data_IF_707757731434
#
_entry.id   IF_707757731434
#
_cell.length_a   1.000
_cell.length_b   1.000
_cell.length_c   1.000
_cell.angle_alpha   90.00
_cell.angle_beta   90.00
_cell.angle_gamma   90.00
#
_symmetry.space_group_name_H-M   'P 1'
#
loop_
_entity.id
_entity.type
_entity.pdbx_description
1 polymer ?
#
# COMPACT_ATOMS: atom_id res chain seq x y z
N UNK A 1 -2.91 -62.83 -84.88
CA UNK A 1 -2.81 -62.08 -86.33
C UNK A 1 -3.73 -60.63 -85.64
N UNK A 2 -2.70 -60.01 -85.93
CA UNK A 2 -3.39 -58.13 -86.19
C UNK A 2 -4.30 -57.94 -85.26
N UNK A 3 -3.26 -56.56 -85.12
CA UNK A 3 -4.21 -55.26 -84.20
C UNK A 3 -5.24 -54.33 -85.40
N UNK A 4 -6.13 -54.41 -85.12
CA UNK A 4 -6.79 -52.76 -85.22
C UNK A 4 -8.11 -52.58 -84.86
N UNK A 5 -8.19 -52.18 -83.62
CA UNK A 5 -8.39 -50.45 -83.14
C UNK A 5 -9.35 -49.81 -84.89
N UNK A 6 -10.18 -49.44 -84.20
CA UNK A 6 -10.34 -47.93 -84.31
C UNK A 6 -12.01 -47.13 -83.87
N UNK A 7 -12.35 -46.48 -83.03
CA UNK A 7 -13.47 -45.74 -83.00
C UNK A 7 -14.57 -45.96 -82.04
N UNK A 8 -15.07 -45.30 -81.13
CA UNK A 8 -15.87 -45.55 -79.70
C UNK A 8 -15.02 -45.76 -78.70
N UNK A 9 -15.00 -44.90 -77.53
CA UNK A 9 -16.03 -43.68 -77.16
C UNK A 9 -15.23 -42.57 -76.51
N UNK A 10 -15.59 -41.79 -77.29
CA UNK A 10 -15.54 -40.02 -76.65
C UNK A 10 -16.73 -39.30 -75.62
N UNK A 11 -15.94 -39.95 -74.17
CA UNK A 11 -16.98 -39.29 -73.02
C UNK A 11 -16.71 -39.87 -71.93
N UNK A 12 -15.31 -39.47 -71.02
CA UNK A 12 -15.07 -39.32 -70.03
C UNK A 12 -14.35 -38.21 -69.11
N UNK A 13 -15.53 -37.55 -68.39
CA UNK A 13 -15.21 -36.64 -67.73
C UNK A 13 -13.99 -36.58 -66.61
N UNK A 14 -12.97 -35.67 -66.52
CA UNK A 14 -11.93 -35.32 -65.71
C UNK A 14 -12.49 -36.26 -64.23
N UNK A 15 -11.91 -37.12 -63.54
CA UNK A 15 -11.87 -37.07 -62.24
C UNK A 15 -11.08 -37.14 -61.70
N UNK A 16 -10.58 -36.00 -60.90
CA UNK A 16 -8.92 -35.38 -60.13
C UNK A 16 -9.30 -36.15 -58.95
N UNK A 17 -8.15 -36.83 -58.82
CA UNK A 17 -8.19 -37.99 -57.41
C UNK A 17 -8.07 -36.99 -56.32
N UNK A 18 -9.24 -37.69 -55.70
CA UNK A 18 -10.01 -37.11 -53.93
C UNK A 18 -8.48 -37.74 -53.30
N UNK A 19 -7.96 -36.41 -52.42
CA UNK A 19 -7.09 -36.71 -51.93
C UNK A 19 -7.84 -37.12 -50.79
N UNK A 20 -6.77 -37.98 -49.98
CA UNK A 20 -7.15 -38.50 -48.76
C UNK A 20 -7.21 -37.00 -47.49
N UNK A 21 -8.62 -37.39 -46.85
CA UNK A 21 -8.56 -36.29 -45.84
C UNK A 21 -7.82 -36.37 -44.69
N UNK A 22 -7.30 -35.52 -43.99
CA UNK A 22 -6.48 -35.83 -42.81
C UNK A 22 -7.24 -36.56 -41.38
N UNK A 23 -6.22 -37.28 -41.62
CA UNK A 23 -6.75 -37.84 -40.07
C UNK A 23 -6.84 -37.85 -38.99
N UNK A 24 -7.37 -38.23 -37.31
CA UNK A 24 -7.45 -37.48 -36.60
C UNK A 24 -6.31 -37.99 -35.65
N UNK A 25 -5.53 -36.84 -35.08
CA UNK A 25 -3.82 -36.52 -34.75
C UNK A 25 -2.71 -37.10 -35.58
N UNK A 26 -1.68 -36.73 -35.19
CA UNK A 26 -0.61 -37.56 -35.83
C UNK A 26 0.91 -37.09 -35.31
N UNK A 27 1.99 -38.11 -35.54
CA UNK A 27 3.21 -37.38 -35.02
C UNK A 27 4.36 -37.46 -36.08
N UNK A 28 5.13 -36.43 -35.86
CA UNK A 28 5.62 -36.33 -36.87
C UNK A 28 6.82 -35.81 -36.53
N UNK A 29 7.91 -36.60 -37.06
CA UNK A 29 9.73 -35.85 -36.75
C UNK A 29 10.47 -35.22 -38.02
N UNK A 30 10.83 -34.07 -37.57
CA UNK A 30 11.53 -33.00 -38.44
C UNK A 30 11.96 -32.07 -38.44
N UNK A 31 12.30 -31.32 -39.14
CA UNK A 31 12.70 -29.93 -39.10
C UNK A 31 11.54 -28.80 -39.46
N UNK A 32 11.04 -29.24 -40.37
CA UNK A 32 9.58 -28.06 -40.81
C UNK A 32 8.41 -28.93 -41.03
N UNK A 33 7.07 -28.90 -41.27
CA UNK A 33 5.96 -29.85 -41.48
C UNK A 33 4.91 -28.61 -41.38
N UNK A 34 3.91 -29.67 -41.69
CA UNK A 34 2.41 -29.02 -41.65
C UNK A 34 1.85 -29.99 -40.21
N UNK A 35 0.76 -29.63 -39.63
CA UNK A 35 0.07 -30.51 -39.22
C UNK A 35 -1.67 -30.08 -39.66
N UNK A 36 -2.24 -30.80 -39.58
CA UNK A 36 -3.71 -30.66 -40.28
C UNK A 36 -4.93 -31.09 -39.07
N UNK A 37 -6.01 -30.35 -38.85
CA UNK A 37 -7.16 -30.39 -38.34
C UNK A 37 -7.65 -31.86 -39.10
N UNK A 38 -8.84 -33.38 -38.33
CA UNK A 38 -9.64 -33.81 -39.06
C UNK A 38 -10.38 -33.25 -40.00
N UNK A 39 -10.22 -34.01 -41.36
CA UNK A 39 -11.15 -33.41 -42.50
C UNK A 39 -10.50 -32.19 -43.39
N UNK A 40 -9.69 -31.65 -42.86
CA UNK A 40 -9.05 -30.20 -42.59
C UNK A 40 -8.81 -30.77 -44.35
N UNK A 41 -9.25 -29.32 -45.66
CA UNK A 41 -10.04 -28.30 -45.36
C UNK A 41 -11.45 -28.17 -45.08
N UNK A 42 -12.49 -29.44 -45.25
CA UNK A 42 -13.35 -29.41 -44.73
C UNK A 42 -13.72 -29.28 -43.16
N UNK A 43 -14.58 -29.30 -42.71
CA UNK A 43 -15.35 -29.12 -41.31
C UNK A 43 -14.86 -30.30 -40.69
N UNK A 44 -13.47 -30.14 -39.61
CA UNK A 44 -14.10 -31.06 -38.32
C UNK A 44 -15.52 -31.45 -37.73
N UNK A 45 -14.95 -32.77 -37.16
CA UNK A 45 -16.75 -33.17 -36.46
C UNK A 45 -16.94 -33.32 -34.64
N UNK A 46 -17.40 -33.22 -33.98
CA UNK A 46 -17.80 -33.29 -33.20
C UNK A 46 -17.25 -34.35 -32.26
N UNK A 47 -16.82 -34.23 -31.05
CA UNK A 47 -16.45 -35.03 -29.48
C UNK A 47 -15.32 -35.81 -30.29
N UNK A 48 -14.33 -34.85 -30.71
CA UNK A 48 -12.88 -35.66 -31.27
C UNK A 48 -12.03 -35.27 -30.02
N UNK A 49 -11.11 -36.24 -29.85
CA UNK A 49 -9.91 -35.86 -28.87
C UNK A 49 -8.83 -35.84 -29.77
N UNK A 50 -8.08 -35.66 -30.14
CA UNK A 50 -7.02 -35.96 -31.70
C UNK A 50 -5.65 -35.07 -30.85
N UNK A 51 -4.80 -35.74 -30.94
CA UNK A 51 -3.76 -35.87 -30.37
C UNK A 51 -2.27 -35.45 -31.74
N UNK A 52 -1.37 -34.06 -31.62
CA UNK A 52 -0.73 -34.56 -32.48
C UNK A 52 0.87 -34.33 -31.21
N UNK A 53 1.80 -34.88 -32.33
CA UNK A 53 3.18 -34.44 -31.88
C UNK A 53 4.02 -34.38 -32.74
N UNK A 54 5.10 -33.51 -32.21
CA UNK A 54 5.95 -32.97 -33.00
C UNK A 54 7.94 -33.06 -32.33
N UNK A 55 8.21 -33.69 -32.91
CA UNK A 55 10.03 -33.97 -32.37
C UNK A 55 10.96 -33.59 -33.55
N UNK A 56 11.62 -32.77 -33.23
CA UNK A 56 12.85 -32.54 -33.80
C UNK A 56 14.17 -33.10 -33.23
N UNK A 57 15.08 -32.69 -33.85
CA UNK A 57 16.76 -32.70 -33.46
C UNK A 57 16.88 -32.62 -31.85
N UNK A 58 17.20 -33.18 -31.05
CA UNK A 58 17.93 -32.71 -29.65
C UNK A 58 18.51 -31.36 -30.00
N UNK A 59 18.55 -30.76 -29.10
CA UNK A 59 19.02 -29.11 -29.02
C UNK A 59 18.63 -28.20 -30.57
N UNK A 60 17.77 -28.41 -30.72
CA UNK A 60 16.83 -27.45 -31.47
C UNK A 60 15.32 -27.58 -30.74
N UNK A 61 14.62 -26.39 -31.16
CA UNK A 61 13.05 -25.81 -30.59
C UNK A 61 12.62 -25.99 -31.88
N UNK A 62 11.17 -25.75 -31.32
CA UNK A 62 9.81 -25.91 -32.33
C UNK A 62 9.10 -25.19 -32.37
N UNK A 63 9.06 -23.78 -33.70
CA UNK A 63 8.15 -22.97 -33.89
C UNK A 63 6.87 -23.52 -34.09
N UNK A 64 5.89 -22.70 -33.81
CA UNK A 64 4.84 -23.60 -34.35
C UNK A 64 3.54 -22.06 -34.62
N UNK A 65 2.89 -21.86 -35.89
CA UNK A 65 2.46 -20.57 -36.28
C UNK A 65 1.34 -21.46 -36.68
N UNK A 66 -0.09 -20.86 -36.93
CA UNK A 66 -1.27 -20.95 -37.54
C UNK A 66 -1.30 -20.59 -39.53
N UNK A 67 -1.38 -21.24 -40.09
CA UNK A 67 -1.75 -20.70 -41.91
C UNK A 67 -3.19 -20.32 -41.42
N UNK A 68 -3.81 -21.18 -40.76
CA UNK A 68 -5.51 -21.13 -41.20
C UNK A 68 -5.60 -21.75 -39.58
N UNK A 69 -6.63 -20.91 -38.97
CA UNK A 69 -7.37 -21.41 -37.25
C UNK A 69 -8.64 -20.71 -37.63
N UNK A 70 -9.48 -21.79 -37.59
CA UNK A 70 -11.04 -21.31 -37.11
C UNK A 70 -11.70 -22.97 -36.27
N UNK A 71 -11.42 -22.58 -35.30
CA UNK A 71 -12.48 -23.40 -33.93
C UNK A 71 -13.80 -22.44 -33.66
N UNK A 72 -14.68 -23.58 -33.63
CA UNK A 72 -16.07 -23.21 -32.85
C UNK A 72 -15.65 -22.45 -31.67
N UNK A 73 -16.96 -22.25 -30.37
CA UNK A 73 -16.52 -21.64 -29.60
C UNK A 73 -17.22 -22.93 -28.76
N UNK A 74 -16.24 -23.38 -27.60
CA UNK A 74 -16.00 -24.30 -26.93
C UNK A 74 -15.35 -25.30 -27.46
N UNK A 75 -14.28 -25.32 -28.96
CA UNK A 75 -13.65 -26.27 -29.03
C UNK A 75 -12.10 -25.86 -28.77
N UNK A 76 -11.04 -26.72 -28.17
CA UNK A 76 -9.75 -26.05 -27.99
C UNK A 76 -8.20 -26.51 -28.46
N UNK A 77 -7.71 -26.11 -28.93
CA UNK A 77 -6.32 -26.23 -29.22
C UNK A 77 -5.20 -26.25 -28.00
N UNK A 78 -4.82 -27.41 -27.08
CA UNK A 78 -3.98 -26.68 -26.42
C UNK A 78 -2.40 -27.02 -26.69
N UNK A 79 -1.68 -26.20 -26.60
CA UNK A 79 0.14 -26.70 -26.95
C UNK A 79 0.69 -26.84 -25.61
N UNK A 80 1.75 -27.82 -25.72
CA UNK A 80 2.08 -28.21 -24.85
C UNK A 80 4.21 -28.31 -24.99
N UNK A 81 4.83 -27.94 -24.22
CA UNK A 81 6.51 -27.64 -24.21
C UNK A 81 6.87 -29.23 -23.76
N UNK A 82 6.38 -30.37 -24.71
CA UNK A 82 7.14 -31.24 -24.05
C UNK A 82 6.71 -32.62 -25.23
N UNK A 83 6.98 -34.07 -24.27
CA UNK A 83 6.35 -35.08 -25.52
C UNK A 83 4.90 -35.74 -24.81
N UNK A 84 4.50 -35.09 -23.90
CA UNK A 84 2.88 -35.50 -23.63
C UNK A 84 2.01 -34.18 -22.55
N UNK A 85 1.14 -34.30 -22.17
CA UNK A 85 0.39 -32.98 -21.54
C UNK A 85 0.60 -33.23 -20.05
N UNK A 86 1.44 -33.86 -19.88
CA UNK A 86 1.98 -33.41 -18.33
C UNK A 86 3.16 -32.56 -18.31
N UNK A 87 3.51 -31.92 -19.56
CA UNK A 87 4.48 -30.79 -19.70
C UNK A 87 3.88 -29.56 -19.84
N UNK A 88 4.97 -28.20 -19.95
CA UNK A 88 4.20 -26.95 -19.71
C UNK A 88 3.63 -26.33 -20.49
N UNK A 89 2.04 -26.42 -20.39
CA UNK A 89 1.07 -25.38 -21.20
C UNK A 89 1.43 -24.15 -21.82
N UNK A 90 1.93 -23.95 -22.78
CA UNK A 90 2.24 -22.83 -23.94
C UNK A 90 1.18 -21.96 -24.29
N UNK A 91 -0.24 -22.52 -24.47
CA UNK A 91 -1.29 -21.87 -24.31
C UNK A 91 -2.39 -22.48 -24.60
N UNK A 92 -3.67 -21.91 -24.84
CA UNK A 92 -5.12 -22.77 -25.21
C UNK A 92 -5.62 -21.93 -25.67
N UNK A 93 -6.17 -22.31 -27.23
CA UNK A 93 -6.38 -21.46 -27.97
C UNK A 93 -8.09 -21.98 -28.52
N UNK A 94 -8.58 -20.87 -29.00
CA UNK A 94 -10.36 -21.34 -29.52
C UNK A 94 -10.61 -20.51 -30.57
N UNK A 95 -11.36 -20.36 -31.33
CA UNK A 95 -11.95 -19.22 -32.11
C UNK A 95 -10.56 -19.13 -33.37
N UNK A 96 -10.62 -18.04 -32.99
CA UNK A 96 -9.16 -17.76 -34.29
C UNK A 96 -8.02 -16.96 -33.43
N UNK A 97 -8.04 -17.42 -32.09
CA UNK A 97 -7.11 -16.63 -31.06
C UNK A 97 -5.56 -17.21 -31.92
N UNK A 98 -5.57 -18.56 -32.15
CA UNK A 98 -3.65 -18.39 -32.71
C UNK A 98 -3.46 -18.10 -34.33
N UNK A 99 -3.79 -17.17 -34.78
CA UNK A 99 -4.07 -16.30 -36.05
C UNK A 99 -3.07 -15.93 -36.27
N UNK A 100 -2.65 -15.08 -35.14
CA UNK A 100 -2.13 -13.82 -34.98
C UNK A 100 -0.73 -14.36 -34.35
N UNK A 101 -0.35 -15.57 -33.32
CA UNK A 101 0.61 -16.09 -32.50
C UNK A 101 1.77 -17.03 -32.89
N UNK A 102 2.47 -16.61 -32.55
CA UNK A 102 3.83 -17.72 -32.57
C UNK A 102 4.30 -18.65 -31.35
N UNK A 103 4.38 -19.88 -31.31
CA UNK A 103 4.52 -20.50 -29.70
C UNK A 103 6.20 -20.58 -30.21
N UNK A 104 7.09 -20.67 -29.07
CA UNK A 104 8.50 -21.64 -29.57
C UNK A 104 8.35 -22.35 -28.13
N UNK A 105 8.75 -24.03 -28.56
CA UNK A 105 9.20 -24.98 -27.04
C UNK A 105 10.51 -24.43 -26.98
N UNK A 106 11.03 -24.40 -25.75
CA UNK A 106 11.89 -24.63 -25.09
C UNK A 106 12.61 -26.15 -25.22
N UNK A 107 11.81 -26.99 -25.48
CA UNK A 107 12.57 -28.07 -25.95
C UNK A 107 12.32 -28.82 -27.51
N UNK A 108 12.94 -30.27 -27.65
CA UNK A 108 12.85 -30.95 -28.58
C UNK A 108 11.35 -31.74 -29.35
N UNK A 109 10.56 -31.44 -28.14
CA UNK A 109 9.31 -31.87 -28.18
C UNK A 109 7.83 -30.85 -28.00
N UNK A 110 6.98 -31.35 -29.06
CA UNK A 110 5.41 -30.26 -28.90
C UNK A 110 4.53 -30.99 -28.91
N UNK A 111 3.56 -30.81 -27.43
CA UNK A 111 2.47 -31.80 -27.61
C UNK A 111 1.10 -31.23 -27.91
N UNK A 112 0.55 -31.37 -28.39
CA UNK A 112 -0.88 -30.55 -28.71
C UNK A 112 -2.14 -31.65 -28.96
N UNK A 113 -3.40 -31.39 -27.91
CA UNK A 113 -4.74 -31.77 -27.69
C UNK A 113 -5.24 -30.50 -28.27
N UNK A 114 -5.97 -31.68 -29.42
CA UNK A 114 -7.13 -30.93 -30.28
C UNK A 114 -8.84 -31.68 -29.74
N UNK A 115 -9.15 -30.45 -29.03
CA UNK A 115 -10.68 -31.33 -28.35
C UNK A 115 -11.90 -30.60 -28.68
N UNK A 116 -12.85 -31.29 -29.19
CA UNK A 116 -13.98 -30.83 -29.69
C UNK A 116 -15.07 -31.30 -28.84
N UNK A 117 -16.43 -30.24 -29.04
CA UNK A 117 -17.17 -31.06 -27.87
C UNK A 117 -18.58 -31.44 -29.14
N UNK A 118 -19.94 -31.43 -28.55
CA UNK A 118 -20.60 -32.36 -29.03
C UNK A 118 -21.44 -31.29 -29.81
N UNK A 119 -21.59 -29.79 -30.29
CA UNK A 119 -22.32 -28.64 -30.56
C UNK A 119 -21.27 -27.81 -31.96
N UNK A 120 -21.80 -27.42 -33.07
CA UNK A 120 -21.19 -27.37 -34.18
C UNK A 120 -19.79 -27.28 -34.40
N UNK A 121 -19.59 -27.16 -36.00
CA UNK A 121 -18.42 -27.32 -36.42
C UNK A 121 -17.60 -26.13 -37.48
N UNK A 122 -15.90 -25.96 -37.26
CA UNK A 122 -15.80 -25.23 -38.25
C UNK A 122 -14.21 -25.91 -39.32
N UNK A 123 -13.84 -24.79 -40.28
CA UNK A 123 -12.95 -25.75 -40.94
C UNK A 123 -12.08 -26.32 -39.76
N UNK A 124 -11.32 -25.80 -38.89
CA UNK A 124 -10.23 -26.20 -38.32
C UNK A 124 -8.67 -26.09 -38.36
N UNK A 125 -7.70 -26.20 -38.21
CA UNK A 125 -6.51 -25.53 -38.62
C UNK A 125 -5.23 -26.16 -39.40
N UNK A 126 -4.91 -25.77 -40.55
CA UNK A 126 -3.41 -25.61 -40.71
C UNK A 126 -2.27 -24.99 -40.08
N UNK A 127 -1.42 -26.00 -39.04
CA UNK A 127 -0.84 -25.55 -38.34
C UNK A 127 0.81 -25.92 -39.37
N UNK A 128 1.53 -24.23 -39.61
CA UNK A 128 3.31 -24.86 -39.76
C UNK A 128 3.94 -24.64 -38.32
N UNK A 129 5.28 -25.86 -39.02
CA UNK A 129 6.27 -25.77 -37.66
C UNK A 129 7.56 -25.67 -38.02
N UNK A 130 7.95 -25.05 -38.00
CA UNK A 130 10.04 -25.41 -37.93
C UNK A 130 10.81 -25.11 -36.93
N UNK A 131 11.86 -26.15 -37.17
CA UNK A 131 12.69 -26.31 -36.74
C UNK A 131 13.70 -24.62 -35.70
N UNK A 132 14.14 -24.51 -34.85
CA UNK A 132 15.54 -23.55 -34.69
C UNK A 132 16.11 -23.62 -33.73
N UNK A 133 17.43 -23.30 -33.50
CA UNK A 133 18.67 -23.93 -32.38
C UNK A 133 18.39 -23.07 -31.37
N UNK A 134 18.54 -24.00 -29.75
CA UNK A 134 18.17 -23.53 -28.67
C UNK A 134 19.27 -23.37 -27.98
N UNK A 135 20.02 -22.24 -28.35
CA UNK A 135 21.06 -21.45 -28.38
C UNK A 135 21.25 -20.73 -26.62
N UNK A 136 19.69 -20.06 -26.30
CA UNK A 136 19.85 -19.19 -25.27
C UNK A 136 18.47 -19.43 -24.69
N UNK A 137 18.29 -19.23 -23.33
CA UNK A 137 16.92 -19.11 -22.71
C UNK A 137 16.33 -17.92 -22.92
N UNK A 138 14.76 -17.91 -23.11
CA UNK A 138 14.25 -16.63 -23.27
C UNK A 138 14.53 -15.24 -21.89
N UNK A 139 14.89 -14.27 -22.28
CA UNK A 139 14.90 -13.48 -20.99
C UNK A 139 13.91 -13.51 -20.32
N UNK A 140 14.15 -13.60 -18.78
CA UNK A 140 12.98 -14.23 -17.58
C UNK A 140 12.55 -12.55 -17.44
N UNK A 141 12.69 -11.43 -17.60
CA UNK A 141 12.60 -10.47 -17.14
C UNK A 141 13.10 -9.78 -15.77
N UNK A 142 12.05 -9.18 -15.22
CA UNK A 142 12.53 -8.14 -14.06
C UNK A 142 11.65 -8.23 -13.10
N UNK A 143 11.48 -8.96 -11.85
CA UNK A 143 10.40 -8.68 -10.67
C UNK A 143 9.97 -7.42 -11.11
N UNK A 144 8.87 -7.21 -10.50
CA UNK A 144 7.74 -6.00 -10.08
C UNK A 144 8.65 -5.64 -8.58
N UNK A 145 8.99 -4.40 -8.82
CA UNK A 145 9.56 -3.78 -7.11
C UNK A 145 11.47 -4.73 -7.14
N UNK A 146 12.00 -4.94 -7.92
CA UNK A 146 13.36 -5.54 -7.79
C UNK A 146 14.07 -5.29 -9.26
N UNK A 147 15.05 -5.09 -9.22
CA UNK A 147 16.40 -5.30 -10.59
C UNK A 147 17.03 -6.91 -10.43
N UNK A 148 17.45 -6.59 -11.62
CA UNK A 148 18.41 -7.38 -11.87
C UNK A 148 19.90 -7.24 -11.07
N UNK A 149 20.70 -7.57 -10.01
CA UNK A 149 22.03 -7.44 -9.68
C UNK A 149 23.16 -8.22 -10.57
N UNK A 150 22.74 -8.85 -11.73
CA UNK A 150 24.19 -9.46 -12.27
C UNK A 150 23.53 -10.01 -13.48
N UNK A 151 23.88 -10.07 -14.31
CA UNK A 151 23.03 -10.91 -15.94
C UNK A 151 24.60 -11.43 -16.33
N UNK A 152 24.64 -12.73 -16.59
CA UNK A 152 26.21 -13.30 -17.41
C UNK A 152 25.38 -13.45 -18.98
N UNK A 153 24.24 -13.38 -19.11
CA UNK A 153 23.96 -13.42 -20.27
C UNK A 153 22.98 -14.64 -20.37
N UNK A 154 22.19 -15.30 -21.27
CA UNK A 154 21.25 -16.32 -21.51
C UNK A 154 21.53 -17.36 -22.01
N UNK A 155 23.08 -18.16 -22.39
CA UNK A 155 23.52 -18.89 -22.86
C UNK A 155 23.00 -20.40 -21.30
N UNK A 156 23.18 -21.27 -22.00
CA UNK A 156 23.32 -22.77 -21.58
C UNK A 156 24.23 -22.50 -20.36
N UNK A 157 23.73 -22.82 -18.90
CA UNK A 157 24.84 -22.58 -17.84
C UNK A 157 25.03 -21.42 -16.82
N UNK A 158 24.68 -20.02 -18.12
CA UNK A 158 24.70 -18.70 -17.31
C UNK A 158 23.91 -18.69 -16.71
N UNK A 159 23.90 -17.81 -15.67
CA UNK A 159 23.28 -16.89 -14.54
C UNK A 159 22.85 -15.87 -13.96
N UNK A 160 21.67 -15.39 -13.77
CA UNK A 160 20.84 -14.17 -13.52
C UNK A 160 20.76 -14.25 -11.95
N UNK A 161 21.18 -13.14 -11.39
CA UNK A 161 20.38 -12.72 -10.01
C UNK A 161 20.17 -11.66 -10.02
N UNK A 162 18.79 -11.71 -8.98
CA UNK A 162 17.74 -10.79 -8.51
C UNK A 162 17.98 -9.80 -7.59
N UNK A 163 17.63 -8.94 -7.09
CA UNK A 163 17.31 -8.28 -5.83
C UNK A 163 16.15 -7.37 -5.86
N UNK A 164 15.63 -7.21 -4.33
CA UNK A 164 14.31 -5.86 -4.55
C UNK A 164 14.82 -4.56 -4.09
N UNK A 165 13.45 -3.88 -4.38
CA UNK A 165 13.77 -2.49 -4.20
C UNK A 165 13.86 -2.27 -2.39
N UNK A 166 14.21 -1.51 -1.89
CA UNK A 166 13.82 -1.16 -0.43
C UNK A 166 12.90 -1.37 0.25
N UNK A 167 12.30 -2.13 1.27
CA UNK A 167 11.32 -2.39 1.84
C UNK A 167 10.80 -3.91 0.91
N UNK A 168 11.02 -3.92 0.30
CA UNK A 168 10.62 -5.08 -0.07
C UNK A 168 11.27 -6.51 -0.17
N UNK A 169 10.81 -7.45 -0.06
CA UNK A 169 11.55 -9.40 0.83
C UNK A 169 11.71 -9.45 -0.73
N UNK A 170 12.51 -10.70 -1.40
CA UNK A 170 12.40 -11.54 -2.43
C UNK A 170 11.97 -12.79 -1.87
N UNK A 171 11.00 -13.40 -2.53
CA UNK A 171 10.81 -14.53 -2.48
C UNK A 171 10.84 -15.28 -3.90
N UNK A 172 11.30 -16.90 -3.97
CA UNK A 172 11.92 -17.26 -4.51
C UNK A 172 13.17 -17.42 -4.86
N UNK A 173 13.79 -17.95 -5.68
CA UNK A 173 15.14 -18.09 -6.31
C UNK A 173 15.96 -16.84 -6.70
N UNK A 174 17.23 -16.48 -6.07
CA UNK A 174 17.70 -15.46 -5.77
C UNK A 174 18.59 -15.24 -7.57
N UNK A 175 18.80 -16.59 -7.67
CA UNK A 175 20.08 -16.81 -9.22
C UNK A 175 18.26 -17.76 -9.91
N UNK A 176 18.83 -17.73 -10.95
CA UNK A 176 18.17 -18.61 -12.12
C UNK A 176 19.11 -19.16 -13.38
N UNK A 177 19.58 -20.08 -13.29
CA UNK A 177 20.24 -20.67 -14.41
C UNK A 177 20.14 -21.77 -15.23
N UNK A 178 20.41 -21.04 -16.59
CA UNK A 178 20.01 -21.46 -17.35
C UNK A 178 20.35 -22.80 -17.93
N UNK A 179 19.39 -24.17 -18.25
CA UNK A 179 19.70 -25.14 -18.11
C UNK A 179 20.76 -25.50 -19.49
N UNK A 180 21.36 -26.57 -18.46
CA UNK A 180 22.21 -27.10 -19.34
C UNK A 180 21.64 -28.62 -19.96
N UNK A 181 21.79 -29.23 -21.18
CA UNK A 181 21.07 -30.24 -21.58
C UNK A 181 20.08 -29.62 -22.93
N UNK A 182 19.03 -30.70 -23.27
CA UNK A 182 18.53 -30.40 -24.53
C UNK A 182 17.31 -29.68 -24.45
N UNK A 183 17.22 -29.09 -23.42
CA UNK A 183 16.41 -28.14 -22.96
C UNK A 183 16.91 -26.73 -22.64
N UNK A 184 15.91 -25.63 -23.27
CA UNK A 184 16.63 -24.06 -22.68
C UNK A 184 15.28 -23.38 -22.59
N UNK A 185 15.56 -23.69 -20.84
CA UNK A 185 15.16 -23.19 -19.80
C UNK A 185 15.23 -22.43 -18.36
N UNK A 186 14.66 -21.75 -17.86
CA UNK A 186 15.51 -21.32 -16.68
C UNK A 186 15.03 -22.46 -15.66
N UNK A 187 15.99 -22.79 -14.71
CA UNK A 187 16.08 -23.89 -13.52
C UNK A 187 14.73 -23.61 -12.77
N UNK A 188 14.75 -22.61 -12.77
CA UNK A 188 13.65 -21.31 -11.43
C UNK A 188 12.45 -20.40 -12.17
N UNK A 189 11.37 -20.36 -11.44
CA UNK A 189 10.60 -18.87 -12.21
C UNK A 189 10.87 -17.36 -11.81
N UNK A 190 11.11 -16.59 -12.49
CA UNK A 190 11.00 -15.20 -12.04
C UNK A 190 10.98 -15.11 -10.59
N UNK A 191 11.51 -14.66 -9.61
CA UNK A 191 10.86 -14.39 -8.04
C UNK A 191 10.19 -13.63 -7.88
N UNK A 192 10.00 -13.08 -6.88
CA UNK A 192 8.88 -12.10 -6.85
C UNK A 192 8.94 -11.16 -5.38
N UNK A 193 8.81 -9.62 -5.73
CA UNK A 193 9.49 -9.01 -4.25
C UNK A 193 8.19 -8.37 -4.25
N UNK A 194 7.97 -8.68 -2.53
CA UNK A 194 6.60 -8.78 -1.62
C UNK A 194 7.12 -7.54 -0.71
N UNK A 195 6.05 -6.65 -0.02
CA UNK A 195 6.02 -6.08 0.89
C UNK A 195 5.46 -6.74 2.27
N UNK A 196 6.27 -7.54 2.82
CA UNK A 196 5.86 -8.08 3.80
C UNK A 196 5.37 -7.90 5.31
N UNK A 197 4.32 -7.94 5.89
CA UNK A 197 3.95 -8.55 7.41
C UNK A 197 4.90 -8.45 8.28
N UNK A 198 5.78 -7.41 8.58
CA UNK A 198 6.44 -7.52 9.86
C UNK A 198 8.21 -8.08 9.83
N UNK A 199 8.88 -7.78 10.17
CA UNK A 199 10.68 -8.23 9.99
C UNK A 199 11.12 -7.86 11.50
N UNK A 200 12.66 -8.26 11.34
CA UNK A 200 13.70 -7.45 11.94
C UNK A 200 14.80 -6.68 11.21
N UNK A 201 14.83 -6.09 11.52
CA UNK A 201 16.54 -5.02 10.88
C UNK A 201 17.18 -4.67 11.94
N UNK A 202 18.38 -4.88 11.83
CA UNK A 202 19.75 -4.85 12.53
C UNK A 202 21.15 -4.61 11.76
N UNK A 203 21.25 -2.97 12.31
CA UNK A 203 22.34 -2.62 11.75
C UNK A 203 22.81 -1.97 10.36
N UNK A 204 21.63 -1.90 9.91
CA UNK A 204 21.13 -1.39 8.92
C UNK A 204 21.44 0.80 9.20
N UNK A 205 21.98 1.13 8.33
CA UNK A 205 21.68 2.78 8.59
C UNK A 205 21.06 3.38 7.81
N UNK A 206 20.40 2.93 6.98
CA UNK A 206 18.64 3.32 6.53
C UNK A 206 17.69 2.50 5.83
N UNK A 207 16.69 2.83 5.54
CA UNK A 207 16.21 1.58 4.92
C UNK A 207 14.37 2.05 4.78
N UNK A 208 13.59 1.08 4.41
CA UNK A 208 12.39 1.40 3.91
C UNK A 208 11.78 -0.08 4.74
N UNK A 209 10.47 0.60 5.39
CA UNK A 209 9.25 -0.16 5.88
C UNK A 209 7.88 0.40 4.89
N UNK A 210 7.37 -1.07 4.59
CA UNK A 210 6.00 -0.95 3.72
C UNK A 210 4.94 -1.43 4.25
N UNK A 211 3.77 -1.39 4.38
CA UNK A 211 2.72 -1.80 4.78
C UNK A 211 2.53 -3.04 3.85
N UNK A 212 1.89 -4.34 4.56
CA UNK A 212 2.18 -6.00 3.88
C UNK A 212 1.25 -5.19 1.94
N UNK A 213 2.28 -5.80 1.16
CA UNK A 213 1.29 -5.66 0.38
C UNK A 213 1.34 -4.63 -0.96
N UNK A 214 1.55 -2.96 0.17
CA UNK A 214 2.26 -2.06 -1.11
C UNK A 214 2.92 -2.57 -2.17
N UNK A 215 2.31 -1.77 -3.12
CA UNK A 215 1.26 -0.11 -3.51
C UNK A 215 -0.12 -0.61 -3.01
N UNK A 216 -0.45 -1.68 -3.03
CA UNK A 216 -1.82 -2.38 -3.21
C UNK A 216 -2.62 -2.59 -1.53
N UNK A 217 -4.31 -2.73 -1.52
CA UNK A 217 -4.39 -2.41 -0.51
C UNK A 217 -3.90 -3.85 0.60
N UNK A 218 -3.49 -3.49 1.59
CA UNK A 218 -3.16 -4.06 2.65
C UNK A 218 -4.45 -4.87 3.01
N UNK A 219 -4.11 -6.84 3.67
CA UNK A 219 -5.07 -7.41 3.63
C UNK A 219 -5.74 -7.33 5.34
N UNK A 220 -7.01 -7.83 5.72
CA UNK A 220 -7.49 -7.33 7.18
C UNK A 220 -7.11 -8.42 7.88
N UNK A 221 -7.28 -7.97 9.08
CA UNK A 221 -7.09 -9.02 10.49
C UNK A 221 -5.52 -8.59 10.85
N UNK A 222 -4.18 -8.03 10.03
CA UNK A 222 -3.06 -7.99 10.20
C UNK A 222 -2.70 -8.17 11.62
N UNK A 223 -1.88 -8.17 12.28
CA UNK A 223 -0.49 -8.14 13.29
C UNK A 223 0.97 -8.26 12.72
N UNK A 224 1.46 -6.75 12.34
CA UNK A 224 2.27 -6.91 11.84
C UNK A 224 3.31 -6.54 12.89
N UNK A 225 4.76 -6.59 13.01
CA UNK A 225 5.49 -6.05 14.18
C UNK A 225 6.80 -5.91 13.09
N UNK A 226 7.49 -4.87 13.02
CA UNK A 226 8.68 -4.41 12.58
C UNK A 226 9.32 -4.00 13.74
N UNK A 227 10.50 -4.34 14.11
CA UNK A 227 11.75 -4.55 15.49
C UNK A 227 13.28 -3.26 14.20
N UNK A 228 13.29 -2.55 14.48
CA UNK A 228 14.66 -1.87 13.86
C UNK A 228 15.58 -1.78 14.96
N UNK A 229 16.79 -2.13 15.17
CA UNK A 229 17.62 -2.47 16.16
C UNK A 229 18.69 -1.69 15.29
N UNK A 230 19.31 -0.33 15.81
CA UNK A 230 21.08 0.07 15.49
C UNK A 230 21.68 0.12 16.47
N UNK A 231 22.75 0.44 16.12
CA UNK A 231 24.04 0.52 17.00
C UNK A 231 23.97 1.08 18.26
N UNK A 232 24.91 0.62 19.47
CA UNK A 232 24.75 1.61 20.87
C UNK A 232 25.23 3.23 20.40
N UNK A 233 24.51 3.93 21.00
CA UNK A 233 24.65 5.31 21.18
C UNK A 233 23.88 5.95 19.73
N UNK A 234 23.34 5.29 18.81
CA UNK A 234 22.56 5.83 17.80
C UNK A 234 21.09 5.73 18.23
N UNK A 235 20.13 7.07 17.02
CA UNK A 235 19.27 7.07 17.04
C UNK A 235 18.39 6.47 15.89
N UNK A 236 17.11 6.46 15.73
CA UNK A 236 15.82 5.97 14.63
C UNK A 236 15.32 6.97 14.35
N UNK A 237 15.08 7.96 12.96
CA UNK A 237 14.20 8.68 12.81
C UNK A 237 13.34 8.44 11.25
N UNK A 238 12.24 8.48 11.57
CA UNK A 238 11.35 7.74 10.61
C UNK A 238 10.82 9.21 10.25
N UNK A 239 10.42 9.09 8.82
CA UNK A 239 10.00 9.63 7.59
C UNK A 239 8.87 8.67 6.84
N UNK A 240 7.75 9.88 7.19
CA UNK A 240 6.56 9.24 6.61
C UNK A 240 6.19 9.11 5.06
N UNK A 241 6.74 8.53 3.95
CA UNK A 241 6.55 8.64 2.66
C UNK A 241 4.87 8.81 2.46
N UNK A 242 4.39 8.03 2.53
CA UNK A 242 2.94 7.77 2.50
C UNK A 242 2.25 7.16 3.85
N UNK A 243 0.90 7.98 3.81
CA UNK A 243 0.01 7.09 5.03
C UNK A 243 -1.20 7.10 4.56
N UNK A 244 -2.18 5.73 4.59
CA UNK A 244 -3.09 6.09 4.28
C UNK A 244 -3.83 4.62 5.00
N UNK A 245 -4.34 4.91 5.88
CA UNK A 245 -5.03 3.77 6.61
C UNK A 245 -6.51 3.96 7.00
N UNK A 246 -7.36 2.85 7.22
CA UNK A 246 -8.73 3.29 8.08
C UNK A 246 -8.76 3.75 8.98
N UNK A 247 -9.76 5.19 9.10
CA UNK A 247 -9.67 5.96 10.40
C UNK A 247 -10.46 5.25 11.63
N UNK A 248 -9.32 5.47 12.70
CA UNK A 248 -9.94 4.63 14.25
C UNK A 248 -9.99 3.41 14.30
N UNK A 249 -9.96 2.43 13.53
CA UNK A 249 -10.04 1.38 13.38
C UNK A 249 -8.84 0.34 13.01
N UNK A 250 -7.76 0.92 11.86
CA UNK A 250 -6.61 0.28 11.33
C UNK A 250 -5.27 1.49 11.89
N UNK A 251 -4.72 0.73 13.08
CA UNK A 251 -3.92 2.13 13.96
C UNK A 251 -2.27 1.24 13.26
N UNK A 252 -1.32 2.13 13.70
CA UNK A 252 0.03 2.22 13.38
C UNK A 252 0.63 2.84 14.71
N UNK A 253 1.14 1.58 15.58
CA UNK A 253 1.80 2.47 16.70
C UNK A 253 3.05 2.22 16.75
N UNK A 254 3.98 3.01 17.25
CA UNK A 254 5.57 2.79 17.32
C UNK A 254 5.89 3.38 18.80
N UNK A 255 6.82 2.56 19.03
CA UNK A 255 7.22 2.48 20.50
C UNK A 255 8.80 2.73 20.43
N UNK A 256 9.44 3.58 21.55
CA UNK A 256 10.74 3.84 21.38
C UNK A 256 11.32 3.32 22.81
N UNK A 257 12.65 2.28 22.52
CA UNK A 257 12.75 1.36 23.03
C UNK A 257 12.31 -0.23 22.84
N UNK A 258 13.08 -0.97 23.81
CA UNK A 258 13.40 -2.45 24.11
C UNK A 258 11.42 -2.91 24.05
N UNK A 259 10.94 -4.00 24.00
CA UNK A 259 9.62 -4.25 23.68
C UNK A 259 8.44 -4.30 24.72
N UNK A 260 9.67 -4.56 25.78
CA UNK A 260 9.23 -4.93 27.57
C UNK A 260 8.71 -3.74 28.05
N UNK A 261 9.59 -2.26 28.31
CA UNK A 261 9.65 -0.90 28.39
C UNK A 261 9.70 -0.05 27.79
N UNK A 262 8.76 -0.30 26.03
CA UNK A 262 9.02 0.99 24.89
C UNK A 262 8.31 1.82 25.48
N UNK A 263 8.20 3.11 25.08
CA UNK A 263 7.85 4.14 25.33
C UNK A 263 6.62 4.62 24.15
N UNK A 264 5.67 4.75 23.90
CA UNK A 264 4.58 4.96 23.39
C UNK A 264 4.75 6.18 22.48
N UNK A 265 5.80 6.28 21.20
CA UNK A 265 5.86 7.93 20.71
C UNK A 265 4.63 8.39 19.65
N UNK A 266 4.06 7.50 19.18
CA UNK A 266 3.10 7.95 18.34
C UNK A 266 1.99 6.58 18.25
N UNK A 267 0.65 6.98 18.23
CA UNK A 267 -0.70 5.99 17.90
C UNK A 267 -1.33 6.77 16.70
N UNK A 268 -1.91 6.07 15.52
CA UNK A 268 -2.17 6.85 14.57
C UNK A 268 -3.03 6.08 13.12
N UNK A 269 -3.86 6.72 12.73
CA UNK A 269 -4.80 6.13 11.80
C UNK A 269 -5.15 7.42 10.44
N UNK A 270 -6.21 6.82 9.59
CA UNK A 270 -6.59 7.38 8.51
C UNK A 270 -5.93 8.25 7.71
N UNK A 271 -5.86 9.54 7.01
CA UNK A 271 -5.21 9.33 5.83
C UNK A 271 -4.38 10.48 5.37
N UNK A 272 -4.01 11.48 7.06
CA UNK A 272 -3.25 12.55 7.34
C UNK A 272 -1.81 12.50 7.47
N UNK A 273 -0.66 12.88 6.41
CA UNK A 273 0.11 12.21 6.43
C UNK A 273 1.12 12.65 7.95
N UNK A 274 1.73 11.72 8.88
CA UNK A 274 2.18 12.24 10.03
C UNK A 274 3.48 12.53 9.79
N UNK A 275 3.69 13.60 10.78
CA UNK A 275 5.20 14.13 11.04
C UNK A 275 6.57 13.46 11.25
N UNK A 276 7.17 13.31 10.68
CA UNK A 276 8.24 13.00 11.05
C UNK A 276 9.27 12.45 12.80
N UNK A 277 9.18 10.99 13.34
CA UNK A 277 9.65 10.66 14.74
C UNK A 277 10.77 10.06 14.82
N UNK A 278 11.19 10.59 15.97
CA UNK A 278 12.82 10.31 16.04
C UNK A 278 12.45 9.67 17.99
N UNK A 279 13.18 8.83 17.62
CA UNK A 279 13.67 7.99 18.72
C UNK A 279 14.58 8.62 20.09
N UNK A 280 14.22 8.10 21.46
CA UNK A 280 15.73 8.38 21.94
C UNK A 280 16.53 7.34 22.29
N UNK A 281 16.14 5.96 21.90
CA UNK A 281 16.66 4.76 22.29
C UNK A 281 16.94 4.14 20.75
N UNK A 282 18.50 3.50 20.56
CA UNK A 282 18.41 2.54 19.55
C UNK A 282 18.14 1.56 18.85
N UNK A 283 16.70 1.15 19.46
CA UNK A 283 15.65 0.91 19.11
C UNK A 283 14.51 1.40 18.66
N UNK A 284 13.48 1.10 17.30
CA UNK A 284 12.10 1.08 17.64
C UNK A 284 11.21 0.59 17.11
N UNK A 285 10.27 -0.11 17.70
CA UNK A 285 9.25 -1.28 17.49
C UNK A 285 7.73 -0.26 16.75
N UNK A 286 7.43 -0.66 15.54
CA UNK A 286 6.51 -0.77 14.80
C UNK A 286 5.28 -1.86 15.05
N UNK A 287 3.96 -1.92 15.15
CA UNK A 287 3.26 -2.88 15.00
C UNK A 287 2.05 -2.06 14.39
N UNK A 288 1.54 -2.40 13.35
CA UNK A 288 0.19 -2.29 12.71
C UNK A 288 -0.64 -3.33 12.33
N UNK A 289 -2.00 -3.03 13.30
CA UNK A 289 -2.96 -3.82 13.51
C UNK A 289 -4.10 -3.46 12.58
N UNK A 290 -4.70 -4.02 11.80
CA UNK A 290 -6.08 -3.83 11.00
C UNK A 290 -6.76 -5.22 11.36
N UNK A 291 -8.08 -4.28 10.83
CA UNK A 291 -9.44 -5.05 11.69
C UNK A 291 -10.16 -5.86 10.03
N UNK A 292 -11.46 -6.02 10.57
CA UNK A 292 -12.01 -7.31 9.79
C UNK A 292 -12.45 -6.87 8.32
N UNK A 293 -12.55 -5.22 8.11
CA UNK A 293 -13.07 -4.87 6.74
C UNK A 293 -12.32 -3.67 6.77
N UNK A 294 -12.26 -3.09 5.46
CA UNK A 294 -12.15 -1.49 4.85
C UNK A 294 -9.96 -1.74 4.72
N UNK A 295 -10.19 -2.27 3.31
CA UNK A 295 -8.40 -2.27 3.10
C UNK A 295 -8.72 -0.71 2.51
N UNK A 296 -6.86 -0.01 3.02
CA UNK A 296 -6.89 1.03 2.08
C UNK A 296 -5.38 0.59 1.63
N UNK A 297 -4.70 2.26 0.90
CA UNK A 297 -3.38 1.99 0.17
C UNK A 297 -2.03 1.02 1.56
N UNK A 298 -2.04 1.85 2.83
CA UNK A 298 -1.01 1.35 3.88
C UNK A 298 -0.20 2.74 4.15
N UNK A 299 1.00 2.31 4.19
CA UNK A 299 2.03 3.08 4.17
C UNK A 299 3.88 2.64 3.68
N UNK A 300 4.41 4.14 3.44
CA UNK A 300 5.87 3.68 3.09
C UNK A 300 6.31 4.31 4.22
N UNK A 301 7.19 4.12 4.98
CA UNK A 301 8.23 5.04 5.77
C UNK A 301 9.73 4.66 5.64
N UNK A 302 10.13 5.62 4.89
CA UNK A 302 12.01 5.50 5.30
C UNK A 302 12.35 6.00 6.49
N UNK A 303 13.05 4.93 6.94
CA UNK A 303 14.18 5.31 8.24
C UNK A 303 15.68 5.22 8.25
N UNK A 304 16.08 6.44 8.98
CA UNK A 304 17.66 6.89 9.13
C UNK A 304 17.76 6.61 10.33
N UNK A 305 18.87 6.07 10.23
CA UNK A 305 20.18 6.03 11.97
C UNK A 305 21.29 7.25 12.04
N UNK A 306 20.89 8.06 12.84
CA UNK A 306 22.17 8.31 12.97
C UNK A 306 22.94 8.83 14.66
N UNK A 307 24.06 8.86 14.72
CA UNK A 307 24.87 8.72 15.93
C UNK A 307 23.60 10.24 17.08
N UNK A 308 23.75 10.22 18.43
CA UNK A 308 23.11 10.54 18.93
C UNK A 308 24.10 11.49 19.75
N UNK A 309 24.09 13.14 19.43
CA UNK A 309 25.13 13.75 19.65
C UNK A 309 24.19 15.07 20.50
N UNK A 310 22.95 15.08 20.82
CA UNK A 310 21.93 16.24 21.40
C UNK A 310 20.93 15.49 21.64
N UNK A 311 19.64 16.41 21.85
CA UNK A 311 18.62 15.90 22.03
C UNK A 311 17.96 16.03 20.79
N UNK A 312 16.42 15.55 20.83
CA UNK A 312 15.32 15.40 19.80
C UNK A 312 14.94 16.67 19.62
N UNK A 313 14.73 17.27 18.27
CA UNK A 313 13.65 18.61 18.32
C UNK A 313 12.88 18.14 19.40
N UNK A 314 12.49 19.03 20.66
CA UNK A 314 10.85 18.65 21.06
C UNK A 314 9.64 19.61 20.82
N UNK A 315 10.17 20.50 18.97
CA UNK A 315 9.18 20.75 18.27
C UNK A 315 8.65 22.01 19.08
N UNK A 316 7.44 22.80 18.39
CA UNK A 316 6.70 24.27 19.36
C UNK A 316 5.05 23.06 19.44
N UNK A 317 4.97 23.45 20.95
CA UNK A 317 3.37 22.69 20.79
C UNK A 317 2.35 23.75 20.13
N UNK A 318 1.57 22.97 19.78
CA UNK A 318 0.25 23.76 19.36
C UNK A 318 -0.60 25.01 20.39
N UNK A 319 -0.73 26.19 19.12
CA UNK A 319 -0.98 27.15 20.16
C UNK A 319 0.00 27.77 21.07
N UNK A 320 0.99 27.39 21.33
CA UNK A 320 2.15 28.34 21.44
C UNK A 320 3.70 28.57 21.13
N UNK A 321 4.72 29.05 21.53
CA UNK A 321 6.13 29.23 21.50
C UNK A 321 7.11 28.92 22.01
N UNK A 322 8.50 28.86 22.08
CA UNK A 322 9.33 28.30 22.36
C UNK A 322 10.37 29.66 22.58
N UNK A 323 11.33 29.70 23.21
CA UNK A 323 12.36 30.50 23.67
C UNK A 323 13.77 29.23 23.85
N UNK A 324 14.55 29.48 22.62
CA UNK A 324 16.07 29.07 22.92
C UNK A 324 16.08 27.44 21.93
N UNK A 325 17.12 27.64 21.17
CA UNK A 325 17.41 26.42 19.89
C UNK A 325 18.02 25.35 20.07
N UNK A 326 19.24 25.37 21.40
CA UNK A 326 20.35 24.68 21.68
C UNK A 326 19.52 23.51 22.02
N UNK A 327 20.57 22.12 22.05
CA UNK A 327 19.69 20.91 22.00
C UNK A 327 21.07 19.76 23.00
N UNK A 328 21.80 20.58 23.00
CA UNK A 328 23.19 20.00 23.57
C UNK A 328 22.85 19.78 24.85
N UNK A 329 23.58 18.88 25.88
CA UNK A 329 23.59 18.26 26.78
C UNK A 329 23.64 19.76 28.11
N UNK A 330 22.52 19.74 28.40
CA UNK A 330 22.79 20.78 29.79
C UNK A 330 22.21 21.90 29.72
N UNK A 331 21.69 22.20 27.77
CA UNK A 331 21.07 23.49 27.46
C UNK A 331 19.44 23.10 28.42
N UNK A 332 18.49 24.39 27.96
CA UNK A 332 17.23 24.13 28.31
C UNK A 332 16.42 25.12 27.24
N UNK A 333 15.12 24.83 27.17
CA UNK A 333 14.15 24.97 26.51
C UNK A 333 13.17 25.97 27.64
N UNK A 334 12.50 27.21 26.67
CA UNK A 334 11.02 27.43 27.77
C UNK A 334 10.16 27.85 27.02
N UNK A 335 9.24 27.37 27.83
CA UNK A 335 7.45 27.66 26.36
C UNK A 335 6.86 27.96 26.73
N UNK A 336 5.92 28.59 26.03
CA UNK A 336 4.71 29.55 26.40
C UNK A 336 3.41 29.27 25.49
N UNK A 337 2.16 29.45 26.46
CA UNK A 337 1.49 29.32 25.54
C UNK A 337 0.78 30.50 25.04
N UNK A 338 -0.28 30.11 23.56
CA UNK A 338 -0.94 31.67 23.43
C UNK A 338 -1.78 31.73 24.33
N UNK A 339 -2.73 33.76 24.26
CA UNK A 339 -3.36 33.93 24.86
C UNK A 339 -4.79 32.51 25.21
N UNK A 340 -5.37 32.54 26.12
CA UNK A 340 -6.51 31.61 26.45
C UNK A 340 -5.81 30.37 26.46
N UNK A 341 -4.87 30.02 26.11
CA UNK A 341 -4.53 28.60 26.64
C UNK A 341 -3.28 28.48 27.74
N UNK A 342 -3.55 27.20 28.68
CA UNK A 342 -2.87 26.84 29.22
C UNK A 342 -1.80 25.66 29.45
N UNK A 343 -0.49 25.78 30.01
CA UNK A 343 0.43 25.02 29.73
C UNK A 343 0.09 24.06 30.73
N UNK A 344 0.41 22.63 29.79
CA UNK A 344 0.53 21.45 30.93
C UNK A 344 1.49 20.67 31.30
N UNK A 345 2.37 20.59 32.02
CA UNK A 345 3.49 20.16 32.55
C UNK A 345 4.61 21.19 33.11
N UNK A 346 5.73 21.15 32.80
CA UNK A 346 7.14 22.30 32.85
C UNK A 346 7.43 23.21 31.85
N UNK A 347 7.49 24.83 32.24
CA UNK A 347 7.46 25.87 31.15
C UNK A 347 8.85 25.73 30.92
N UNK A 348 9.88 24.77 31.64
CA UNK A 348 11.06 24.78 31.17
C UNK A 348 11.87 23.58 30.91
N UNK A 349 12.66 22.74 30.21
CA UNK A 349 12.71 21.31 29.81
C UNK A 349 14.34 21.48 29.65
N UNK A 350 15.19 20.46 30.27
CA UNK A 350 16.50 20.48 29.98
C UNK A 350 16.84 19.50 28.90
N UNK A 351 17.85 19.46 28.09
CA UNK A 351 18.29 17.96 27.37
C UNK A 351 19.25 17.54 28.58
N UNK A 352 19.07 16.26 28.81
CA UNK A 352 20.18 15.35 29.82
C UNK A 352 20.60 14.26 28.79
N UNK A 353 22.00 13.73 28.83
CA UNK A 353 22.76 12.76 28.98
C UNK A 353 23.15 11.62 30.12
N UNK A 354 22.08 10.94 29.59
CA UNK A 354 21.94 9.29 30.76
C UNK A 354 22.52 7.95 30.10
N UNK A 355 23.50 7.71 30.53
CA UNK A 355 23.81 6.44 29.83
C UNK A 355 23.96 6.11 28.01
N UNK A 356 25.00 7.30 27.31
CA UNK A 356 24.78 7.35 25.97
C UNK A 356 23.33 8.09 25.42
N UNK A 357 22.10 8.37 26.14
CA UNK A 357 20.98 8.02 25.72
C UNK A 357 20.77 9.96 25.30
N UNK A 358 20.29 10.57 24.76
CA UNK A 358 19.89 11.93 24.99
C UNK A 358 18.27 12.03 25.09
N UNK A 359 18.05 12.89 25.78
CA UNK A 359 16.46 13.29 26.33
C UNK A 359 16.00 14.44 26.85
N UNK A 360 14.41 15.32 26.48
CA UNK A 360 14.59 16.28 27.24
C UNK A 360 13.95 15.81 28.62
N UNK A 361 14.07 16.47 29.86
CA UNK A 361 13.78 16.29 31.22
C UNK A 361 13.23 17.59 31.80
N UNK A 362 12.03 17.69 32.13
CA UNK A 362 11.13 17.00 32.02
C UNK A 362 10.70 16.77 30.60
N UNK A 363 9.58 16.05 30.15
CA UNK A 363 8.86 16.07 28.83
C UNK A 363 8.38 16.95 28.07
N UNK A 364 8.54 17.22 27.03
CA UNK A 364 7.80 18.68 26.50
C UNK A 364 6.50 18.48 26.55
N UNK A 365 5.91 20.16 27.37
CA UNK A 365 4.85 20.37 27.55
C UNK A 365 3.99 20.77 26.53
N UNK A 366 2.73 20.80 26.75
CA UNK A 366 1.87 20.89 25.96
C UNK A 366 0.57 22.14 26.26
N UNK A 367 0.27 22.88 25.08
CA UNK A 367 -1.00 24.08 25.39
C UNK A 367 -2.11 23.48 25.20
N UNK A 368 -3.13 23.88 26.08
CA UNK A 368 -4.28 23.37 25.95
C UNK A 368 -5.26 24.23 26.44
N UNK A 369 -6.31 24.40 25.93
CA UNK A 369 -7.76 25.10 26.25
C UNK A 369 -8.26 24.89 27.49
N UNK A 370 -8.03 25.55 29.07
CA UNK A 370 -8.86 25.06 30.51
C UNK A 370 -9.84 24.93 30.36
N UNK A 371 -10.66 23.84 31.10
CA UNK A 371 -12.33 24.47 31.62
C UNK A 371 -12.25 24.68 32.80
N UNK A 372 -12.45 26.17 32.57
CA UNK A 372 -12.75 26.93 33.67
C UNK A 372 -11.19 28.04 33.97
N UNK A 373 -11.21 28.57 34.98
CA UNK A 373 -10.15 29.46 35.78
C UNK A 373 -11.16 30.33 36.23
N UNK A 374 -9.80 31.56 37.09
CA UNK A 374 -9.65 32.74 37.29
C UNK A 374 -8.92 33.65 36.60
N UNK A 375 -9.73 34.76 36.49
CA UNK A 375 -8.79 35.87 35.23
C UNK A 375 -8.91 37.09 35.78
N UNK A 376 -7.81 38.21 36.06
CA UNK A 376 -8.04 38.77 36.56
C UNK A 376 -7.39 40.12 35.51
N UNK A 377 -6.42 39.79 34.84
CA UNK A 377 -5.71 40.42 33.90
C UNK A 377 -6.90 41.79 33.11
N UNK A 378 -6.20 42.86 32.44
CA UNK A 378 -7.51 43.66 32.24
C UNK A 378 -7.83 43.56 30.74
N UNK A 379 -7.59 42.61 30.06
CA UNK A 379 -7.93 42.18 29.01
C UNK A 379 -7.42 40.76 28.98
N UNK A 380 -7.96 39.38 28.19
CA UNK A 380 -7.54 38.40 27.72
C UNK A 380 -8.03 37.29 26.58
N UNK A 381 -8.19 35.74 26.37
CA UNK A 381 -9.01 35.10 25.55
C UNK A 381 -9.52 33.93 26.19
N UNK A 382 -10.68 33.75 26.36
CA UNK A 382 -11.94 32.85 26.89
C UNK A 382 -11.82 31.49 25.68
N UNK A 383 -11.49 30.31 25.75
CA UNK A 383 -11.86 29.12 24.96
C UNK A 383 -12.54 28.06 25.08
N UNK A 384 -13.52 27.44 24.57
CA UNK A 384 -14.02 26.25 24.84
C UNK A 384 -12.57 24.80 25.01
N UNK A 385 -13.40 24.43 26.24
CA UNK A 385 -12.52 23.58 26.60
C UNK A 385 -11.63 22.42 24.91
N UNK A 386 -10.35 22.51 24.98
CA UNK A 386 -9.54 21.60 24.08
C UNK A 386 -10.01 21.94 22.40
N UNK A 387 -10.49 23.68 22.33
CA UNK A 387 -10.49 24.43 21.08
C UNK A 387 -8.89 24.26 20.45
N UNK A 388 -8.47 24.57 19.34
CA UNK A 388 -9.58 24.27 18.28
C UNK A 388 -10.49 22.92 17.97
N UNK A 389 -9.92 21.73 18.81
CA UNK A 389 -11.19 20.61 18.42
C UNK A 389 -12.17 20.69 18.97
N UNK A 390 -13.48 19.92 18.66
CA UNK A 390 -14.53 20.11 19.55
C UNK A 390 -14.45 19.85 20.89
N UNK A 391 -15.44 20.79 21.25
CA UNK A 391 -15.28 20.75 22.99
C UNK A 391 -15.92 19.46 23.36
N UNK A 392 -15.38 18.65 24.50
CA UNK A 392 -15.87 17.16 25.19
C UNK A 392 -17.21 17.27 25.72
N UNK A 393 -17.68 16.10 25.59
CA UNK A 393 -19.28 16.30 26.55
C UNK A 393 -19.05 15.99 27.78
N UNK A 394 -20.24 16.60 28.75
CA UNK A 394 -20.05 16.40 29.98
C UNK A 394 -19.25 17.42 30.60
N UNK A 395 -19.19 18.63 30.21
CA UNK A 395 -17.90 19.40 30.91
C UNK A 395 -18.52 20.60 31.86
N UNK A 396 -18.41 20.80 32.49
CA UNK A 396 -18.75 21.72 33.44
C UNK A 396 -17.77 22.97 33.79
N UNK A 397 -17.61 23.95 32.95
CA UNK A 397 -16.69 25.07 33.04
C UNK A 397 -17.21 26.40 33.54
N UNK A 398 -16.17 26.81 34.75
CA UNK A 398 -16.44 28.12 35.40
C UNK A 398 -15.25 29.04 35.42
N UNK A 399 -15.73 30.39 34.25
CA UNK A 399 -14.97 31.23 34.58
C UNK A 399 -15.09 32.61 35.23
N UNK A 400 -14.19 33.15 36.18
CA UNK A 400 -14.55 33.90 37.30
C UNK A 400 -13.61 35.23 36.47
N UNK A 401 -14.08 36.31 35.83
CA UNK A 401 -13.54 37.37 35.47
C UNK A 401 -13.42 38.49 36.49
N UNK A 402 -12.21 38.72 37.04
CA UNK A 402 -12.06 40.10 37.91
C UNK A 402 -11.16 41.28 37.59
N UNK A 403 -11.36 42.78 36.70
CA UNK A 403 -10.75 43.54 36.71
C UNK A 403 -10.84 44.22 38.08
N UNK A 404 -9.98 45.90 37.66
CA UNK A 404 -9.84 46.67 38.50
C UNK A 404 -11.12 47.43 38.81
N UNK A 405 -11.76 47.88 39.77
CA UNK A 405 -12.77 48.34 40.43
C UNK A 405 -13.17 49.71 39.28
N UNK A 406 -12.47 50.37 38.55
CA UNK A 406 -12.51 51.21 37.93
C UNK A 406 -12.97 50.93 36.22
N UNK A 407 -12.68 49.88 36.01
CA UNK A 407 -13.09 48.93 34.90
C UNK A 407 -14.72 48.30 34.92
N UNK A 408 -15.15 48.12 33.44
CA UNK A 408 -16.13 47.22 33.38
C UNK A 408 -15.55 46.51 32.09
N UNK A 409 -15.92 45.30 32.05
CA UNK A 409 -15.42 44.15 31.17
C UNK A 409 -16.94 44.13 30.55
N UNK A 410 -15.83 43.97 28.46
CA UNK A 410 -16.48 43.83 27.46
C UNK A 410 -15.90 42.65 27.18
N UNK A 411 -16.84 41.71 26.82
CA UNK A 411 -17.45 40.21 25.96
C UNK A 411 -17.24 40.28 24.20
N UNK A 412 -16.57 40.03 23.78
CA UNK A 412 -16.61 40.14 21.94
C UNK A 412 -16.21 38.88 21.88
N UNK A 413 -17.35 37.98 21.34
CA UNK A 413 -17.74 36.67 20.83
C UNK A 413 -16.78 36.56 19.16
N UNK A 414 -15.41 35.83 19.05
CA UNK A 414 -15.42 35.54 17.93
C UNK A 414 -15.72 34.26 16.98
N UNK A 415 -15.93 32.92 17.46
CA UNK A 415 -16.42 31.85 17.14
C UNK A 415 -17.91 31.94 18.27
N UNK A 416 -18.51 30.93 17.67
CA UNK A 416 -19.50 30.90 18.77
C UNK A 416 -20.42 29.45 18.06
N UNK A 417 -20.52 28.18 18.72
CA UNK A 417 -21.22 27.14 17.72
C UNK A 417 -20.77 25.88 19.13
N UNK A 418 -22.36 25.89 19.80
CA UNK A 418 -22.56 25.06 20.59
C UNK A 418 -23.92 23.92 20.03
N UNK A 419 -24.66 22.81 20.57
CA UNK A 419 -25.13 22.42 20.48
C UNK A 419 -26.49 22.85 21.12
N UNK A 420 -27.78 22.91 19.75
CA UNK A 420 -28.83 23.47 20.09
C UNK A 420 -29.27 23.23 21.21
N UNK A 421 -30.34 23.52 22.24
CA UNK A 421 -30.92 22.81 23.17
C UNK A 421 -30.47 22.29 24.03
N UNK A 422 -28.91 21.82 24.10
CA UNK A 422 -28.58 20.85 25.00
C UNK A 422 -27.35 21.25 25.76
N UNK A 423 -26.45 22.17 24.82
CA UNK A 423 -25.40 22.83 25.45
C UNK A 423 -25.64 24.41 25.89
N UNK A 424 -25.07 25.02 27.20
CA UNK A 424 -25.16 26.66 27.12
C UNK A 424 -23.99 26.67 27.73
N UNK A 425 -23.61 28.19 27.48
CA UNK A 425 -22.82 28.94 27.59
C UNK A 425 -23.62 30.22 28.58
N UNK A 426 -23.44 29.82 29.79
CA UNK A 426 -24.48 31.12 30.59
C UNK A 426 -23.36 32.30 31.24
N UNK A 427 -24.35 33.30 31.03
CA UNK A 427 -23.25 34.68 31.40
C UNK A 427 -23.99 35.43 32.39
N UNK A 428 -23.24 35.57 33.98
CA UNK A 428 -23.89 36.39 34.79
C UNK A 428 -22.93 37.57 34.92
N UNK A 429 -23.60 38.93 35.58
CA UNK A 429 -23.06 40.12 35.98
C UNK A 429 -22.94 40.03 37.51
N UNK A 430 -21.92 39.57 37.80
CA UNK A 430 -21.40 39.76 38.58
C UNK A 430 -20.33 38.31 39.26
N UNK A 431 -20.07 37.95 40.14
CA UNK A 431 -18.64 37.53 41.04
C UNK A 431 -19.03 36.15 40.61
N UNK A 432 -20.46 35.57 40.48
CA UNK A 432 -20.50 33.93 40.68
C UNK A 432 -22.08 33.83 40.04
N UNK A 433 -22.53 32.53 40.18
CA UNK A 433 -23.70 32.00 39.35
C UNK A 433 -24.86 32.54 40.31
N UNK A 434 -24.78 33.10 41.38
CA UNK A 434 -25.96 33.45 42.27
C UNK A 434 -26.41 35.36 41.60
N UNK A 435 -25.16 36.03 40.45
CA UNK A 435 -25.68 37.14 40.25
C UNK A 435 -26.55 37.08 39.45
N UNK A 436 -27.35 38.05 38.39
CA UNK A 436 -27.84 38.68 37.07
C UNK A 436 -27.67 37.82 36.35
N UNK A 437 -28.30 37.22 35.75
CA UNK A 437 -28.08 36.36 34.56
C UNK A 437 -28.16 36.93 32.84
N UNK A 438 -27.21 38.05 32.58
CA UNK A 438 -27.52 38.59 31.32
C UNK A 438 -28.34 37.75 30.28
N UNK A 439 -27.88 36.56 30.09
CA UNK A 439 -28.04 35.22 29.05
C UNK A 439 -27.70 34.19 29.04
N UNK A 440 -28.32 33.11 28.40
CA UNK A 440 -28.21 31.83 27.82
C UNK A 440 -28.04 31.46 26.68
N UNK A 441 -26.77 31.27 26.20
CA UNK A 441 -26.60 31.09 24.49
C UNK A 441 -26.50 29.88 24.46
N UNK A 442 -26.45 29.43 22.77
CA UNK A 442 -26.16 27.84 22.87
C UNK A 442 -26.74 28.39 21.27
N UNK A 443 -26.70 26.80 20.01
CA UNK A 443 -26.41 27.13 18.67
C UNK A 443 -25.34 27.54 18.18
N UNK A 444 -25.44 28.28 16.93
CA UNK A 444 -24.49 29.08 16.52
C UNK A 444 -24.71 30.41 15.85
N UNK A 445 -25.93 30.85 16.27
CA UNK A 445 -25.63 32.17 16.35
C UNK A 445 -24.82 33.19 17.61
N UNK A 446 -24.11 33.97 16.60
CA UNK A 446 -22.98 34.82 17.52
C UNK A 446 -23.39 35.77 18.28
N UNK A 447 -23.31 35.55 19.39
CA UNK A 447 -23.73 36.42 20.69
C UNK A 447 -23.42 38.22 20.31
N UNK A 448 -24.31 39.66 20.03
CA UNK A 448 -23.71 40.72 20.20
C UNK A 448 -22.83 40.68 21.66
N UNK A 449 -22.11 42.24 21.39
CA UNK A 449 -21.05 42.50 22.55
C UNK A 449 -22.07 42.44 23.65
N UNK A 450 -21.39 41.83 24.76
CA UNK A 450 -22.03 42.41 25.68
C UNK A 450 -20.74 43.37 27.14
N UNK A 451 -21.68 43.68 27.91
CA UNK A 451 -20.82 45.18 28.64
C UNK A 451 -21.53 44.44 30.32
N UNK A 452 -20.67 44.19 31.22
CA UNK A 452 -20.70 44.10 32.55
C UNK A 452 -21.60 45.25 33.46
N UNK A 453 -22.18 45.43 34.10
CA UNK A 453 -22.49 46.70 35.13
C UNK A 453 -21.40 47.43 36.29
N UNK A 454 -20.41 45.73 36.36
CA UNK A 454 -19.31 46.10 37.49
C UNK A 454 -18.47 45.71 37.10
N UNK A 455 -17.18 45.58 37.80
CA UNK A 455 -15.63 45.06 37.17
C UNK A 455 -15.39 43.37 37.91
N UNK A 456 -16.98 42.58 37.61
CA UNK A 456 -16.36 41.22 37.71
C UNK A 456 -17.76 40.41 36.80
N UNK A 457 -17.50 39.80 36.00
CA UNK A 457 -18.50 38.30 35.58
C UNK A 457 -18.14 37.11 35.45
N UNK A 458 -19.10 36.43 35.64
CA UNK A 458 -19.36 35.00 35.92
C UNK A 458 -19.79 34.14 34.80
N UNK A 459 -19.13 33.08 33.88
CA UNK A 459 -19.43 32.25 33.06
C UNK A 459 -19.23 31.43 32.91
N UNK A 460 -20.18 30.30 32.70
CA UNK A 460 -20.57 29.15 32.91
C UNK A 460 -21.01 28.49 31.70
N UNK A 461 -19.84 27.11 31.28
CA UNK A 461 -19.81 26.31 30.18
C UNK A 461 -21.16 25.07 30.45
N UNK A 462 -21.82 24.39 29.87
CA UNK A 462 -22.08 23.10 30.24
C UNK A 462 -22.38 22.33 29.13
N UNK A 463 -21.94 20.93 28.93
CA UNK A 463 -22.15 20.45 27.98
C UNK A 463 -22.53 18.76 28.55
N UNK A 464 -23.80 18.54 27.77
CA UNK A 464 -24.31 17.03 27.74
C UNK A 464 -23.23 16.09 27.10
N UNK A 465 -24.02 14.54 27.21
CA UNK A 465 -23.90 13.46 27.46
C UNK A 465 -22.73 13.27 25.95
N UNK A 466 -23.24 13.54 24.69
CA UNK A 466 -23.12 13.74 23.34
C UNK A 466 -22.89 14.61 22.55
N UNK A 467 -22.82 15.00 21.33
CA UNK A 467 -22.47 15.39 20.17
C UNK A 467 -21.85 17.00 20.90
N UNK A 468 -20.58 17.18 20.17
CA UNK A 468 -19.61 18.22 20.46
C UNK A 468 -19.56 19.28 18.86
N UNK A 469 -19.80 20.15 18.95
CA UNK A 469 -19.57 21.52 17.65
C UNK A 469 -17.85 22.04 18.25
N UNK A 470 -17.70 22.74 17.27
CA UNK A 470 -17.06 23.81 17.33
C UNK A 470 -16.38 24.71 18.62
N UNK A 471 -17.39 24.41 19.41
CA UNK A 471 -17.17 25.61 20.71
C UNK A 471 -17.01 27.27 20.46
N UNK A 472 -16.47 27.73 21.04
CA UNK A 472 -16.49 29.52 21.61
C UNK A 472 -15.18 30.15 21.65
N UNK A 473 -14.99 31.25 21.32
CA UNK A 473 -13.71 31.88 21.30
C UNK A 473 -13.98 33.45 21.59
N UNK A 474 -13.79 33.43 23.01
CA UNK A 474 -14.13 35.13 23.61
C UNK A 474 -13.03 35.85 24.04
N UNK A 475 -13.50 36.87 23.13
CA UNK A 475 -11.95 38.36 24.22
C UNK A 475 -13.20 38.85 25.24
N UNK A 476 -12.14 39.09 26.19
CA UNK A 476 -12.37 40.57 27.24
C UNK A 476 -11.62 41.20 27.14
N UNK A 477 -12.13 42.96 27.64
CA UNK A 477 -11.71 43.77 27.75
C UNK A 477 -11.58 44.88 28.42
#
# INVERSE_FOLDING_TARGET
>A
MLLCKQLLESFKLCLLPLLPAAECGSSVTGTQGVLLSPNYPINYNNNHECIYSIQTQPGKGIQLKARTFELEAGDVLKVYDGSNSSARLLGSFSRSEMLSTSINSTSSSMWLEFITDSENTSKGFELQFSSFELIKCEDPGIPQFGYKVHDEGHFAGSSVSFSCDPGYTLRGSRVLVCLTGERRAWDQPLPTCVAECGGSIKGETSGRILSPGYPTPYDHNLNCIWSIEAEAGCTIGLHFMVFHTEEFHDVLRIWDGPVENGILLKEMSGSVLPSDVHSTFNSVILQFNTDFFTSKQGFAIQFSVSTATSCNDPGIPQNGSRSGDSKEAGDSIVFQCNPGYALQGEAKITCVQIENRFFWQPDPPSCTAPCGGILTGPAGVILSPQYPEPYPPGKECDWKLTVSPDYVIALVFNIFSLEPGYDFLHIYDGPDSLSPLIGSFYGSQLPERIESSSNSLFLAFRSDASVSNAGFVIEYT
#
